data_IF_736431745753
#
_entry.id   IF_736431745753
#
_cell.length_a   1.000
_cell.length_b   1.000
_cell.length_c   1.000
_cell.angle_alpha   90.00
_cell.angle_beta   90.00
_cell.angle_gamma   90.00
#
_symmetry.space_group_name_H-M   'P 1'
#
loop_
_entity.id
_entity.type
_entity.pdbx_description
1 polymer ?
#
# COMPACT_ATOMS: atom_id res chain seq x y z
N UNK A 1 4.36 -0.09 -17.95
CA UNK A 1 4.64 0.16 -17.22
C UNK A 1 3.57 1.14 -16.41
N UNK A 2 3.41 0.84 -15.04
CA UNK A 2 1.94 1.75 -14.71
C UNK A 2 2.73 3.06 -14.42
N UNK A 3 1.81 4.02 -15.16
CA UNK A 3 2.27 4.78 -14.83
C UNK A 3 2.26 5.81 -13.07
N UNK A 4 3.24 6.85 -12.65
CA UNK A 4 3.12 7.14 -11.35
C UNK A 4 1.98 8.07 -10.80
N UNK A 5 1.11 8.55 -11.64
CA UNK A 5 -0.75 8.77 -10.94
C UNK A 5 -1.30 7.46 -10.72
N UNK A 6 -1.35 6.54 -11.32
CA UNK A 6 -1.63 5.39 -11.54
C UNK A 6 -1.35 4.48 -10.26
N UNK A 7 0.25 4.16 -9.43
CA UNK A 7 0.81 4.00 -8.36
C UNK A 7 0.32 5.15 -7.28
N UNK A 8 0.13 6.04 -7.41
CA UNK A 8 -0.42 7.13 -6.21
C UNK A 8 -1.80 7.17 -6.03
N UNK A 9 -2.68 6.55 -7.04
CA UNK A 9 -3.89 6.73 -6.73
C UNK A 9 -4.00 5.10 -6.30
N UNK A 10 -3.29 4.20 -6.77
CA UNK A 10 -4.03 2.62 -5.62
C UNK A 10 -3.17 3.07 -4.44
N UNK A 11 -1.63 3.57 -4.04
CA UNK A 11 -1.22 3.54 -2.63
C UNK A 11 -2.25 4.42 -2.05
N UNK A 12 -3.34 5.80 -2.51
CA UNK A 12 -4.16 6.23 -1.61
C UNK A 12 -5.31 5.17 -1.53
N UNK A 13 -5.68 4.75 -2.75
CA UNK A 13 -6.85 3.31 -2.26
C UNK A 13 -6.26 2.32 -1.07
N UNK A 14 -4.57 1.80 -0.93
CA UNK A 14 -4.66 0.59 -0.17
C UNK A 14 -4.36 1.56 1.21
N UNK A 15 -4.44 2.84 1.77
CA UNK A 15 -4.14 3.57 2.81
C UNK A 15 -5.06 3.74 3.10
N UNK A 16 -6.51 3.73 2.01
CA UNK A 16 -7.91 4.14 2.63
C UNK A 16 -8.20 2.33 3.21
N UNK A 17 -8.35 1.97 2.63
CA UNK A 17 -8.32 0.21 3.27
C UNK A 17 -7.72 -0.19 4.32
N UNK A 18 -6.18 0.41 4.41
CA UNK A 18 -5.69 0.43 5.49
C UNK A 18 -6.25 1.00 7.45
N UNK A 19 -6.95 1.95 7.02
CA UNK A 19 -7.58 2.73 8.29
C UNK A 19 -8.82 1.84 8.38
N UNK A 20 -9.70 1.68 7.35
CA UNK A 20 -10.82 0.29 7.56
C UNK A 20 -10.28 -0.17 8.61
N UNK A 21 -9.51 -1.34 8.49
CA UNK A 21 -8.93 -2.32 8.78
C UNK A 21 -8.83 -2.20 10.22
N UNK A 22 -7.86 -1.17 10.15
CA UNK A 22 -7.13 -0.78 11.83
C UNK A 22 -8.63 -0.20 12.88
N UNK A 23 -9.48 0.35 12.41
CA UNK A 23 -10.64 0.94 12.91
C UNK A 23 -11.29 -0.49 13.53
N UNK A 24 -11.43 -1.65 12.70
CA UNK A 24 -12.10 -2.84 13.24
C UNK A 24 -11.58 -3.92 14.16
N UNK A 25 -9.56 -3.74 14.05
CA UNK A 25 -8.54 -4.02 15.19
C UNK A 25 -8.91 -3.64 16.19
N UNK A 26 -9.12 -2.15 16.13
CA UNK A 26 -9.58 -0.96 17.35
C UNK A 26 -10.57 -1.52 18.42
N UNK A 27 -11.83 -1.96 17.41
CA UNK A 27 -12.87 -2.51 18.01
C UNK A 27 -12.89 -3.90 18.49
N UNK A 28 -11.59 -4.26 18.26
CA UNK A 28 -11.41 -5.94 18.94
C UNK A 28 -10.80 -6.47 17.73
N UNK A 29 -9.73 -7.90 18.51
CA UNK A 29 -8.17 -8.22 17.96
C UNK A 29 -9.05 -9.31 16.88
N UNK A 30 -8.53 -9.57 15.94
CA UNK A 30 -9.24 -10.63 14.49
C UNK A 30 -7.94 -10.81 14.29
N UNK A 31 -7.76 -12.40 13.76
CA UNK A 31 -6.58 -12.68 13.06
C UNK A 31 -6.80 -12.66 12.13
N UNK A 32 -7.80 -12.68 10.85
CA UNK A 32 -7.89 -12.58 9.94
C UNK A 32 -7.86 -10.81 9.81
N UNK A 33 -8.36 -9.95 10.01
CA UNK A 33 -8.02 -8.79 10.13
C UNK A 33 -6.59 -8.48 10.15
N UNK A 34 -5.52 -8.57 11.10
CA UNK A 34 -4.37 -8.76 11.38
C UNK A 34 -3.35 -8.84 10.06
N UNK A 35 -3.80 -10.44 9.49
CA UNK A 35 -3.11 -10.85 8.24
C UNK A 35 -3.35 -10.02 7.17
N UNK A 36 -4.97 -9.38 7.36
CA UNK A 36 -5.19 -8.05 5.95
C UNK A 36 -4.46 -6.69 6.32
N UNK A 37 -4.37 -6.33 7.45
CA UNK A 37 -3.06 -5.66 7.94
C UNK A 37 -1.60 -5.64 7.29
N UNK A 38 -1.55 -6.57 7.57
CA UNK A 38 -0.16 -7.09 6.89
C UNK A 38 0.41 -6.83 5.52
N UNK A 39 -0.59 -7.44 4.52
CA UNK A 39 -0.74 -7.81 3.52
C UNK A 39 -0.69 -6.34 3.03
N UNK A 40 -1.40 -5.39 3.58
CA UNK A 40 -2.15 -4.23 2.64
C UNK A 40 -0.38 -3.63 3.02
N UNK A 41 -0.01 -2.98 4.55
CA UNK A 41 0.95 -2.92 4.89
C UNK A 41 2.36 -3.37 3.81
N UNK A 42 2.36 -4.26 3.79
CA UNK A 42 3.41 -4.55 2.26
C UNK A 42 3.31 -4.02 0.83
N UNK A 43 1.93 -3.94 0.84
CA UNK A 43 1.76 -3.29 -0.54
C UNK A 43 1.90 -1.74 -0.61
N UNK A 44 1.52 -1.36 0.08
CA UNK A 44 1.99 0.18 0.34
C UNK A 44 3.28 0.47 0.61
N UNK A 45 4.38 -0.75 1.30
CA UNK A 45 5.66 -0.17 1.06
C UNK A 45 6.32 -0.39 -0.33
N UNK A 46 5.93 -1.55 -1.25
CA UNK A 46 6.51 -1.95 -2.69
C UNK A 46 5.97 -0.94 -2.92
N UNK A 47 4.70 -0.17 -3.40
CA UNK A 47 4.67 1.45 -3.71
C UNK A 47 5.17 2.14 -4.11
N UNK A 48 5.36 2.35 -2.61
CA UNK A 48 6.16 3.55 -1.85
C UNK A 48 7.62 3.47 -2.47
N UNK A 49 8.32 2.36 -2.36
CA UNK A 49 9.46 2.41 -3.37
C UNK A 49 10.02 2.35 -4.71
N UNK A 50 8.21 1.82 -5.32
CA UNK A 50 8.44 2.38 -7.01
C UNK A 50 8.70 4.11 -7.11
N UNK A 51 7.52 4.67 -6.15
CA UNK A 51 7.29 5.96 -6.17
C UNK A 51 8.64 7.02 -6.21
N UNK A 52 9.39 6.06 -5.55
CA UNK A 52 10.54 7.13 -4.06
C UNK A 52 11.98 6.43 -5.58
N UNK A 53 11.86 5.62 -6.24
CA UNK A 53 12.98 4.72 -7.08
C UNK A 53 13.64 5.69 -7.92
N UNK A 54 14.60 6.08 -7.92
CA UNK A 54 15.86 7.19 -8.70
C UNK A 54 15.23 6.45 -10.33
N UNK A 55 14.80 7.43 -11.15
CA UNK A 55 14.34 6.86 -12.23
C UNK A 55 15.77 7.05 -13.28
N UNK A 56 16.65 6.09 -12.67
CA UNK A 56 17.42 5.44 -13.89
C UNK A 56 16.69 5.07 -15.35
N UNK A 57 16.93 5.97 -16.30
CA UNK A 57 16.50 6.03 -17.89
C UNK A 57 17.23 4.80 -18.32
N UNK A 58 17.22 3.68 -17.89
CA UNK A 58 17.40 2.52 -18.76
C UNK A 58 16.84 2.49 -19.69
N UNK A 59 16.72 3.36 -20.77
CA UNK A 59 16.69 3.05 -22.15
C UNK A 59 18.07 3.91 -22.60
N UNK A 60 19.16 2.94 -22.84
CA UNK A 60 19.46 3.02 -24.13
C UNK A 60 18.85 1.85 -25.04
#
# INVERSE_FOLDING_TARGET
>A
MRTEQQIKRKLNELLVQKQAVEARLAGGSSERDERELARLEESIQLLGWVLNEPTGSYHM
#
